data_IF_899596260777
#
_entry.id   IF_899596260777
#
_cell.length_a   1.000
_cell.length_b   1.000
_cell.length_c   1.000
_cell.angle_alpha   90.00
_cell.angle_beta   90.00
_cell.angle_gamma   90.00
#
_symmetry.space_group_name_H-M   'P 1'
#
loop_
_entity.id
_entity.type
_entity.pdbx_description
1 polymer ?
#
# COMPACT_ATOMS: atom_id res chain seq x y z
N UNK A 1 -6.30 -86.06 -14.22
CA UNK A 1 -6.20 -84.30 -14.66
C UNK A 1 -6.38 -83.79 -13.64
N UNK A 2 -5.57 -82.45 -13.85
CA UNK A 2 -5.82 -81.51 -13.21
C UNK A 2 -6.69 -80.24 -13.05
N UNK A 3 -6.80 -79.60 -11.56
CA UNK A 3 -7.43 -78.56 -11.51
C UNK A 3 -7.41 -78.24 -10.34
N UNK A 4 -6.51 -77.39 -10.01
CA UNK A 4 -6.00 -76.21 -9.81
C UNK A 4 -7.21 -75.51 -8.75
N UNK A 5 -6.88 -75.13 -6.83
CA UNK A 5 -6.45 -74.48 -6.52
C UNK A 5 -7.09 -72.97 -6.39
N UNK A 6 -7.74 -72.21 -5.57
CA UNK A 6 -7.45 -70.82 -5.23
C UNK A 6 -7.98 -71.03 -3.95
N UNK A 7 -6.84 -70.98 -2.65
CA UNK A 7 -7.43 -70.64 -1.25
C UNK A 7 -7.24 -68.96 -1.15
N UNK A 8 -8.12 -68.06 -0.93
CA UNK A 8 -8.38 -66.52 -0.99
C UNK A 8 -7.33 -66.29 0.51
N UNK A 9 -6.35 -65.83 0.17
CA UNK A 9 -5.99 -65.22 1.57
C UNK A 9 -6.23 -63.75 1.45
N UNK A 10 -7.19 -63.39 2.65
CA UNK A 10 -7.17 -62.36 3.25
C UNK A 10 -6.36 -61.69 4.10
N UNK A 11 -5.60 -60.47 3.12
CA UNK A 11 -4.30 -59.59 3.24
C UNK A 11 -5.10 -58.48 3.82
N UNK A 12 -5.04 -58.36 5.40
CA UNK A 12 -5.87 -57.51 6.28
C UNK A 12 -4.66 -56.41 6.10
N UNK A 13 -4.98 -55.52 5.11
CA UNK A 13 -3.67 -54.26 5.07
C UNK A 13 -4.39 -53.32 6.37
N UNK A 14 -2.93 -53.22 6.91
CA UNK A 14 -2.96 -52.10 7.91
C UNK A 14 -3.23 -50.75 7.20
N UNK A 15 -3.51 -50.20 7.25
CA UNK A 15 -4.21 -49.39 6.61
C UNK A 15 -3.31 -47.99 8.00
N UNK A 16 -1.94 -47.53 7.99
CA UNK A 16 -1.43 -47.00 8.42
C UNK A 16 -2.17 -45.25 8.12
N UNK A 17 -2.72 -45.05 8.95
CA UNK A 17 -3.46 -43.56 8.95
C UNK A 17 -2.08 -42.78 9.60
N UNK A 18 -1.66 -41.91 8.45
CA UNK A 18 -0.83 -41.00 8.18
C UNK A 18 -1.25 -39.96 8.82
N UNK A 19 -1.45 -39.32 10.23
CA UNK A 19 -2.73 -38.15 10.40
C UNK A 19 -1.66 -37.46 9.97
N UNK A 20 -2.49 -36.50 8.86
CA UNK A 20 -1.63 -35.35 8.08
C UNK A 20 -1.32 -34.58 9.93
N UNK A 21 -0.37 -33.47 9.90
CA UNK A 21 -0.05 -32.90 10.53
C UNK A 21 -0.47 -31.86 9.77
N UNK A 22 -1.59 -31.04 10.69
CA UNK A 22 -2.16 -29.49 10.52
C UNK A 22 -1.04 -29.12 11.20
N UNK A 23 0.01 -29.04 10.53
CA UNK A 23 0.83 -27.71 11.41
C UNK A 23 -0.16 -26.55 11.86
N UNK A 24 0.33 -26.20 13.41
CA UNK A 24 -0.35 -24.96 14.02
C UNK A 24 0.45 -24.33 14.47
N UNK A 25 0.30 -23.16 14.29
CA UNK A 25 1.23 -21.61 14.49
C UNK A 25 1.57 -22.20 16.21
N UNK A 26 3.19 -22.58 16.07
CA UNK A 26 4.02 -22.68 17.23
C UNK A 26 3.41 -20.44 18.08
N UNK A 27 2.65 -21.58 19.28
CA UNK A 27 2.37 -19.78 20.36
C UNK A 27 3.16 -20.02 21.20
N UNK A 28 4.12 -18.77 21.15
CA UNK A 28 5.08 -18.31 22.13
C UNK A 28 4.73 -17.37 23.69
N UNK A 29 4.72 -18.12 24.36
CA UNK A 29 4.37 -16.90 25.89
C UNK A 29 5.32 -17.04 26.67
N UNK A 30 6.63 -17.24 26.26
CA UNK A 30 7.77 -17.50 27.28
C UNK A 30 9.43 -17.61 26.26
N UNK A 31 10.14 -18.20 27.12
CA UNK A 31 11.13 -18.17 26.21
C UNK A 31 12.04 -19.60 25.42
N UNK A 32 12.22 -19.44 24.32
CA UNK A 32 12.41 -20.58 23.40
C UNK A 32 13.69 -20.13 23.31
N UNK A 33 14.60 -21.38 23.45
CA UNK A 33 16.44 -21.28 23.65
C UNK A 33 16.59 -21.48 21.77
N UNK A 34 17.98 -22.16 21.26
CA UNK A 34 18.52 -23.03 20.41
C UNK A 34 17.59 -24.21 19.50
N UNK A 35 16.42 -23.88 19.09
CA UNK A 35 15.92 -24.83 18.21
C UNK A 35 14.95 -24.09 17.44
N UNK A 36 15.08 -25.73 16.04
CA UNK A 36 14.15 -24.64 14.86
C UNK A 36 12.69 -25.28 15.13
N UNK A 37 11.53 -24.07 14.95
CA UNK A 37 10.36 -24.16 14.85
C UNK A 37 10.15 -24.14 13.17
N UNK A 38 9.79 -25.18 12.70
CA UNK A 38 9.79 -25.72 11.39
C UNK A 38 8.23 -24.98 10.66
N UNK A 39 7.70 -24.33 11.37
CA UNK A 39 6.52 -23.49 10.98
C UNK A 39 6.60 -22.12 11.69
N UNK A 40 5.17 -21.63 11.50
CA UNK A 40 5.28 -19.89 11.91
C UNK A 40 5.35 -20.02 13.61
N UNK A 41 5.28 -19.06 14.06
CA UNK A 41 5.50 -18.48 15.23
C UNK A 41 4.57 -17.39 15.58
N UNK A 42 3.36 -17.50 16.55
CA UNK A 42 2.03 -16.61 17.36
C UNK A 42 2.66 -16.23 18.42
N UNK A 43 2.95 -15.43 18.58
CA UNK A 43 2.91 -14.46 19.90
C UNK A 43 1.54 -13.26 20.63
N UNK A 44 1.14 -14.42 21.21
CA UNK A 44 -0.45 -14.14 21.57
C UNK A 44 -0.75 -13.06 22.58
N UNK A 45 -1.64 -12.13 22.05
CA UNK A 45 -2.24 -10.97 22.89
C UNK A 45 -1.86 -10.62 24.19
N UNK A 46 -1.45 -9.95 24.42
CA UNK A 46 -0.46 -9.28 25.95
C UNK A 46 0.68 -10.26 26.58
N UNK A 47 0.68 -11.51 25.40
CA UNK A 47 2.08 -12.28 26.24
C UNK A 47 3.26 -11.71 26.04
N UNK A 48 4.11 -12.58 26.50
CA UNK A 48 5.82 -12.03 26.09
C UNK A 48 6.99 -13.14 25.56
N UNK A 49 7.02 -13.09 24.43
CA UNK A 49 7.90 -14.09 23.58
C UNK A 49 9.18 -13.65 23.85
N UNK A 50 10.72 -14.79 23.55
CA UNK A 50 11.15 -14.13 23.94
C UNK A 50 12.12 -16.19 22.67
N UNK A 51 12.48 -15.72 21.31
CA UNK A 51 13.64 -16.24 20.21
C UNK A 51 14.52 -16.18 20.69
N UNK A 52 15.40 -16.83 21.03
CA UNK A 52 16.90 -16.67 21.47
C UNK A 52 17.95 -17.56 20.64
N UNK A 53 18.16 -17.36 20.03
CA UNK A 53 19.33 -18.37 18.96
C UNK A 53 18.60 -19.68 18.24
N UNK A 54 17.00 -19.08 18.00
CA UNK A 54 15.69 -19.88 17.34
C UNK A 54 16.32 -19.44 16.05
N UNK A 55 15.59 -20.95 15.40
CA UNK A 55 15.39 -20.73 13.92
C UNK A 55 13.86 -21.01 13.32
N UNK A 56 13.20 -20.18 13.16
CA UNK A 56 11.60 -20.53 12.56
C UNK A 56 11.86 -20.37 10.92
N UNK A 57 11.33 -21.31 10.61
CA UNK A 57 11.17 -21.43 9.02
C UNK A 57 10.06 -20.95 8.15
N UNK A 58 8.98 -20.17 9.15
CA UNK A 58 8.03 -19.10 8.56
C UNK A 58 8.26 -17.75 9.10
N UNK A 59 6.91 -17.47 9.65
CA UNK A 59 6.41 -15.70 10.13
C UNK A 59 6.87 -16.08 11.77
N UNK A 60 7.04 -14.63 11.73
CA UNK A 60 6.82 -14.19 13.46
C UNK A 60 5.27 -13.07 13.81
N UNK A 61 4.41 -13.83 13.62
CA UNK A 61 3.23 -12.98 14.07
C UNK A 61 2.88 -12.48 16.06
N UNK A 62 2.72 -10.97 15.46
CA UNK A 62 2.82 -10.34 16.91
C UNK A 62 1.27 -9.95 17.30
N UNK A 63 0.34 -10.64 17.85
CA UNK A 63 -0.65 -9.70 18.19
C UNK A 63 -0.34 -8.78 19.47
N UNK A 64 -2.12 -8.11 19.43
CA UNK A 64 -2.19 -6.52 20.21
C UNK A 64 -1.04 -6.83 21.56
N UNK A 65 -0.98 -5.85 22.51
CA UNK A 65 -0.62 -5.78 23.19
C UNK A 65 0.69 -7.06 23.77
N UNK A 66 1.63 -7.57 22.71
CA UNK A 66 2.41 -8.36 22.83
C UNK A 66 3.66 -7.91 23.08
N UNK A 67 4.83 -8.80 23.76
CA UNK A 67 6.17 -8.25 23.67
C UNK A 67 6.81 -9.40 22.79
N UNK A 68 7.53 -9.23 21.71
CA UNK A 68 8.52 -10.36 21.34
C UNK A 68 9.96 -9.73 21.23
N UNK A 69 11.13 -10.70 21.64
CA UNK A 69 12.08 -10.53 21.70
C UNK A 69 12.84 -11.69 20.50
N UNK A 70 13.77 -11.31 19.60
CA UNK A 70 14.19 -11.98 18.30
C UNK A 70 15.73 -11.82 18.91
N UNK A 71 16.51 -12.75 19.79
CA UNK A 71 17.79 -12.24 20.36
C UNK A 71 18.87 -13.61 19.57
N UNK A 72 20.43 -13.09 19.96
CA UNK A 72 21.40 -13.77 19.87
C UNK A 72 21.46 -14.75 18.96
N UNK A 73 21.48 -14.24 17.44
CA UNK A 73 21.18 -15.24 16.64
C UNK A 73 20.52 -15.69 16.13
N UNK A 74 19.19 -15.64 16.42
CA UNK A 74 17.93 -16.21 16.09
C UNK A 74 17.38 -15.53 14.38
N UNK A 75 17.11 -16.42 13.54
CA UNK A 75 16.53 -16.61 12.31
C UNK A 75 15.34 -16.75 12.18
N UNK A 76 14.49 -16.20 11.17
CA UNK A 76 13.09 -16.12 11.12
C UNK A 76 13.63 -15.95 9.24
N UNK A 77 12.91 -16.93 8.57
CA UNK A 77 12.81 -17.25 7.30
C UNK A 77 11.65 -16.27 6.27
N UNK A 78 10.72 -16.61 7.43
CA UNK A 78 9.71 -15.16 6.91
C UNK A 78 9.79 -13.27 7.30
N UNK A 79 8.58 -12.84 7.79
CA UNK A 79 8.38 -11.74 7.95
C UNK A 79 8.12 -11.70 9.84
N UNK A 80 8.53 -10.62 10.44
CA UNK A 80 7.81 -10.89 11.23
C UNK A 80 7.26 -9.36 11.32
N UNK A 81 5.42 -9.98 11.65
CA UNK A 81 4.12 -8.55 11.52
C UNK A 81 3.86 -8.63 13.04
N UNK A 82 3.24 -6.93 13.85
CA UNK A 82 2.26 -6.83 14.34
C UNK A 82 0.51 -7.02 13.65
N UNK A 83 -0.03 -7.44 14.55
CA UNK A 83 -1.59 -7.44 13.68
C UNK A 83 -2.01 -6.23 14.39
N UNK A 84 -3.47 -6.08 13.66
CA UNK A 84 -4.13 -4.82 14.17
C UNK A 84 -4.51 -4.78 15.29
N UNK A 85 -4.01 -3.24 15.71
CA UNK A 85 -4.05 -3.01 17.37
C UNK A 85 -2.80 -3.18 17.82
N UNK A 86 -1.22 -3.17 16.98
CA UNK A 86 -0.18 -3.63 17.81
C UNK A 86 0.29 -3.87 18.74
N UNK A 87 1.44 -4.19 18.92
CA UNK A 87 2.56 -4.89 20.00
C UNK A 87 2.77 -3.26 20.93
N UNK A 88 3.00 -4.23 22.23
CA UNK A 88 3.99 -3.45 23.29
C UNK A 88 4.86 -3.06 22.75
N UNK A 89 6.11 -3.70 22.38
CA UNK A 89 7.03 -3.95 21.93
C UNK A 89 7.91 -5.17 21.11
N UNK A 90 8.62 -4.73 20.05
CA UNK A 90 9.03 -5.61 18.97
C UNK A 90 10.53 -5.36 19.17
N UNK A 91 11.30 -6.49 19.37
CA UNK A 91 12.76 -6.15 19.26
C UNK A 91 13.87 -6.99 19.02
N UNK A 92 14.17 -6.84 18.17
CA UNK A 92 14.70 -7.72 16.99
C UNK A 92 16.39 -7.15 17.28
N UNK A 93 17.32 -8.42 17.59
CA UNK A 93 18.76 -7.54 17.98
C UNK A 93 19.33 -8.74 18.03
N UNK A 94 20.36 -8.77 17.06
CA UNK A 94 21.79 -9.47 16.76
C UNK A 94 21.62 -10.61 16.01
N UNK A 95 20.32 -11.00 14.92
CA UNK A 95 19.28 -12.08 14.94
C UNK A 95 19.63 -11.80 13.07
N UNK A 96 18.70 -12.37 12.37
CA UNK A 96 18.52 -12.25 10.80
C UNK A 96 16.76 -12.46 10.68
N UNK A 97 16.51 -11.94 9.62
CA UNK A 97 15.13 -12.21 9.19
C UNK A 97 15.29 -12.07 7.77
N UNK A 98 15.24 -12.95 7.02
CA UNK A 98 14.63 -13.09 5.92
C UNK A 98 13.84 -12.12 4.65
N UNK A 99 12.90 -12.09 5.56
CA UNK A 99 11.81 -11.21 4.96
C UNK A 99 11.61 -9.75 5.39
N UNK A 100 10.72 -9.11 5.70
CA UNK A 100 10.21 -8.09 6.38
C UNK A 100 10.23 -8.28 7.53
N UNK A 101 10.43 -6.71 7.97
CA UNK A 101 9.83 -6.44 9.41
C UNK A 101 8.97 -5.45 9.39
N UNK A 102 7.83 -6.06 9.78
CA UNK A 102 6.32 -4.55 9.23
C UNK A 102 5.74 -4.75 11.13
N UNK A 103 6.10 -3.18 11.56
CA UNK A 103 5.66 -3.01 12.93
C UNK A 103 4.75 -1.81 12.77
N UNK A 104 3.41 -2.08 13.32
CA UNK A 104 2.31 -0.86 13.05
C UNK A 104 1.10 -0.81 14.07
N UNK A 105 0.81 -0.04 14.66
CA UNK A 105 0.32 0.93 15.80
C UNK A 105 0.77 0.31 16.96
N UNK A 106 1.84 0.40 17.31
CA UNK A 106 2.83 -0.25 18.34
C UNK A 106 3.48 0.89 19.02
N UNK A 107 3.71 0.77 20.46
CA UNK A 107 4.51 1.27 21.25
C UNK A 107 5.70 1.30 21.38
N UNK A 108 6.52 0.36 20.93
CA UNK A 108 8.12 0.59 20.88
C UNK A 108 8.21 -0.78 19.57
N UNK A 109 9.43 -0.24 19.13
CA UNK A 109 10.37 -1.26 18.07
C UNK A 109 11.78 -0.69 17.93
N UNK A 110 12.65 -1.93 18.00
CA UNK A 110 13.64 -2.15 18.13
C UNK A 110 14.76 -2.81 16.76
N UNK A 111 15.29 -2.32 15.72
CA UNK A 111 16.40 -3.57 15.36
C UNK A 111 17.70 -3.07 15.18
N UNK A 112 17.77 -3.80 15.83
CA UNK A 112 19.63 -3.64 16.30
C UNK A 112 20.63 -4.04 16.06
N UNK A 113 21.65 -4.36 15.08
CA UNK A 113 22.60 -4.98 14.76
C UNK A 113 22.00 -6.24 14.05
N UNK A 114 21.09 -6.40 13.19
CA UNK A 114 20.62 -7.38 12.25
C UNK A 114 20.65 -7.45 11.41
N UNK A 115 20.89 -8.66 10.51
CA UNK A 115 20.34 -8.48 8.79
C UNK A 115 18.84 -8.64 8.89
N UNK A 116 18.34 -7.87 7.35
CA UNK A 116 16.84 -7.67 7.27
C UNK A 116 17.25 -7.96 5.21
N UNK A 117 16.66 -9.20 4.80
CA UNK A 117 16.41 -9.20 3.55
C UNK A 117 15.67 -8.63 2.74
N UNK A 118 14.64 -8.63 3.69
CA UNK A 118 13.73 -7.17 2.43
C UNK A 118 13.97 -6.11 3.43
N UNK A 119 12.38 -5.39 4.13
CA UNK A 119 12.59 -3.98 4.27
C UNK A 119 12.04 -4.38 5.75
N UNK A 120 12.56 -2.66 6.56
CA UNK A 120 11.85 -2.81 7.64
C UNK A 120 10.90 -1.29 7.52
N UNK A 121 9.79 -1.83 8.11
CA UNK A 121 8.34 -0.72 8.02
C UNK A 121 8.29 -0.30 9.66
N UNK A 122 8.27 1.10 9.84
CA UNK A 122 7.54 1.68 11.07
C UNK A 122 6.50 2.31 11.03
N UNK A 123 5.49 1.95 11.47
CA UNK A 123 4.47 3.17 10.81
C UNK A 123 3.19 2.98 11.78
N UNK A 124 2.68 4.39 12.28
CA UNK A 124 1.39 4.69 13.60
C UNK A 124 2.22 3.90 14.23
N UNK A 125 3.27 4.11 14.92
CA UNK A 125 3.67 3.95 16.27
C UNK A 125 3.39 5.16 17.32
N UNK A 126 3.36 4.78 18.46
CA UNK A 126 3.80 6.24 19.45
C UNK A 126 4.71 5.92 20.54
N UNK A 127 5.63 5.21 20.27
CA UNK A 127 6.67 5.73 20.85
C UNK A 127 8.18 4.84 20.63
N UNK A 128 8.86 4.77 21.30
CA UNK A 128 10.43 4.50 20.75
C UNK A 128 10.91 3.48 19.53
N UNK A 129 11.22 3.94 18.52
CA UNK A 129 11.91 3.55 17.54
C UNK A 129 13.15 3.59 16.85
N UNK A 130 13.63 2.31 16.58
CA UNK A 130 15.27 2.38 16.69
C UNK A 130 15.09 1.19 15.45
N UNK A 131 16.02 1.44 14.33
CA UNK A 131 16.87 1.04 13.60
C UNK A 131 18.18 1.10 13.38
N UNK A 132 19.42 0.48 13.81
CA UNK A 132 20.30 0.53 14.13
C UNK A 132 21.69 -0.32 13.93
N UNK A 133 22.96 -0.25 13.36
CA UNK A 133 23.88 -1.00 13.22
C UNK A 133 23.54 -2.10 12.42
N UNK A 134 22.22 -2.20 11.58
CA UNK A 134 21.68 -3.49 10.32
C UNK A 134 22.51 -3.28 9.15
N UNK A 135 22.17 -4.46 8.57
CA UNK A 135 21.78 -4.43 7.24
C UNK A 135 20.65 -4.97 6.80
N UNK A 136 19.79 -3.56 5.80
CA UNK A 136 18.62 -3.93 5.14
C UNK A 136 19.20 -3.87 3.90
N UNK A 137 18.50 -5.21 3.10
CA UNK A 137 19.07 -5.42 1.80
C UNK A 137 17.78 -4.70 0.79
N UNK A 138 16.69 -4.39 1.88
CA UNK A 138 15.48 -3.42 0.87
C UNK A 138 15.36 -1.89 1.49
N UNK A 139 14.27 -1.05 1.58
CA UNK A 139 13.93 -0.22 2.28
C UNK A 139 14.07 -0.21 3.54
N UNK A 140 14.24 1.37 4.24
CA UNK A 140 13.89 1.48 5.54
C UNK A 140 12.73 2.77 5.32
N UNK A 141 12.04 2.18 5.96
CA UNK A 141 10.60 3.23 5.78
C UNK A 141 10.20 3.41 7.07
N UNK A 142 10.02 4.81 7.57
CA UNK A 142 9.88 5.43 9.17
C UNK A 142 8.49 6.22 9.22
N UNK A 143 7.26 5.87 9.12
CA UNK A 143 6.18 6.41 8.65
C UNK A 143 5.63 7.20 9.53
N UNK A 144 4.58 8.10 10.13
CA UNK A 144 3.45 8.49 10.67
C UNK A 144 3.78 8.31 12.05
N UNK A 145 5.13 8.07 12.86
CA UNK A 145 5.32 7.82 13.94
C UNK A 145 5.12 8.64 14.81
N UNK A 146 4.27 9.00 15.85
CA UNK A 146 4.12 9.87 16.86
C UNK A 146 4.69 9.70 18.30
N UNK A 147 5.34 10.16 18.81
CA UNK A 147 5.89 10.05 20.19
C UNK A 147 7.31 9.41 20.23
N UNK A 148 7.67 9.43 21.65
CA UNK A 148 9.26 8.79 21.04
C UNK A 148 9.80 9.29 20.91
N UNK A 149 11.34 8.54 20.60
CA UNK A 149 12.42 8.78 19.94
C UNK A 149 12.74 7.81 18.80
N UNK A 150 12.50 8.52 17.61
CA UNK A 150 13.02 7.09 16.24
C UNK A 150 14.41 7.52 15.71
N UNK A 151 15.44 6.68 16.28
CA UNK A 151 17.10 6.56 15.97
C UNK A 151 16.97 5.88 14.59
N UNK A 152 17.75 6.02 13.69
CA UNK A 152 18.23 5.69 12.30
C UNK A 152 19.59 5.88 12.24
N UNK A 153 20.62 4.92 12.76
CA UNK A 153 21.82 5.71 12.58
C UNK A 153 22.83 4.05 12.37
N UNK A 154 23.59 3.95 12.07
CA UNK A 154 24.83 3.33 11.56
C UNK A 154 24.91 1.86 10.84
N UNK A 155 23.36 1.68 10.00
CA UNK A 155 23.07 1.42 8.71
C UNK A 155 23.62 0.58 7.45
N UNK A 156 23.40 0.06 7.14
CA UNK A 156 23.36 0.06 5.38
C UNK A 156 22.29 -0.74 4.84
N UNK A 157 21.63 -0.07 4.19
CA UNK A 157 20.97 0.00 3.34
C UNK A 157 20.42 0.22 2.02
N UNK A 158 19.92 -1.22 1.44
CA UNK A 158 20.26 -1.17 -0.08
C UNK A 158 19.13 -0.71 -0.82
N UNK A 159 18.49 -0.23 -0.51
CA UNK A 159 17.31 0.60 -1.72
C UNK A 159 17.14 1.74 -0.59
N UNK A 160 15.63 2.68 -0.30
CA UNK A 160 15.83 4.01 0.28
C UNK A 160 15.56 4.15 1.56
N UNK A 161 16.09 5.04 2.05
CA UNK A 161 15.65 5.29 3.42
C UNK A 161 14.75 6.58 3.41
N UNK A 162 13.19 6.41 3.75
CA UNK A 162 12.47 7.47 3.33
C UNK A 162 11.58 7.87 5.05
N UNK A 163 11.59 8.43 5.32
CA UNK A 163 10.56 9.49 7.03
C UNK A 163 9.68 9.95 6.27
N UNK A 164 8.51 9.99 6.77
CA UNK A 164 7.27 11.17 6.93
C UNK A 164 6.83 11.03 7.67
N UNK A 165 5.97 12.10 8.29
CA UNK A 165 4.86 11.84 8.85
C UNK A 165 4.80 11.91 10.65
N UNK A 166 6.37 11.96 11.00
CA UNK A 166 7.23 11.58 12.14
C UNK A 166 7.58 12.66 13.00
N UNK A 167 6.71 12.49 14.16
CA UNK A 167 6.63 13.52 15.31
C UNK A 167 7.52 12.94 16.84
N UNK A 168 8.29 13.26 17.42
CA UNK A 168 9.19 13.72 16.82
C UNK A 168 9.92 13.61 15.21
N UNK A 169 10.59 14.19 14.68
CA UNK A 169 11.00 13.79 13.24
C UNK A 169 12.39 12.26 13.78
N UNK A 170 13.02 11.55 12.70
CA UNK A 170 13.68 10.58 12.74
C UNK A 170 15.38 11.36 13.34
N UNK A 171 16.34 10.60 14.01
CA UNK A 171 17.25 11.25 13.99
C UNK A 171 18.50 9.85 13.81
N UNK A 172 19.97 10.40 13.75
CA UNK A 172 20.61 9.33 13.52
C UNK A 172 21.93 9.68 12.91
N UNK A 173 22.55 9.09 11.52
CA UNK A 173 23.27 9.61 10.92
C UNK A 173 24.38 8.26 10.85
N UNK A 174 25.62 8.30 10.20
CA UNK A 174 26.24 7.19 9.58
C UNK A 174 25.27 5.64 9.26
N UNK A 175 24.93 6.41 8.28
CA UNK A 175 23.87 5.57 7.35
C UNK A 175 24.79 5.74 5.98
N UNK A 176 24.76 4.76 5.37
CA UNK A 176 24.70 4.40 3.92
C UNK A 176 23.69 3.87 3.22
N UNK A 177 23.30 4.71 2.81
CA UNK A 177 22.15 4.46 1.50
C UNK A 177 22.65 4.05 0.25
N UNK A 178 21.69 2.84 -0.45
CA UNK A 178 22.20 3.13 -1.77
C UNK A 178 21.59 3.22 -2.85
N UNK A 179 20.06 3.53 -2.53
CA UNK A 179 18.91 4.73 -3.00
C UNK A 179 19.05 5.70 -2.68
N UNK A 180 17.89 6.66 -2.48
CA UNK A 180 17.79 7.88 -1.89
C UNK A 180 17.33 8.07 -0.05
N UNK A 181 17.69 8.78 0.16
CA UNK A 181 17.32 9.48 1.61
C UNK A 181 16.24 10.45 1.81
N UNK A 182 15.37 10.06 2.04
CA UNK A 182 13.95 11.07 1.54
C UNK A 182 13.38 11.79 3.21
N UNK A 183 12.38 12.66 2.89
CA UNK A 183 11.64 13.20 3.95
C UNK A 183 12.52 14.03 4.87
N UNK A 184 11.65 13.42 5.95
CA UNK A 184 12.75 13.52 7.61
C UNK A 184 14.07 13.20 7.46
N UNK A 185 14.19 12.36 6.95
CA UNK A 185 15.24 11.14 7.04
C UNK A 185 16.48 11.73 5.81
N UNK A 186 16.56 12.82 5.14
CA UNK A 186 17.19 12.99 3.79
C UNK A 186 18.51 13.39 4.13
N UNK A 187 18.51 13.81 5.29
CA UNK A 187 20.00 14.45 6.22
C UNK A 187 20.67 13.25 7.02
N UNK A 188 19.95 12.20 6.82
CA UNK A 188 20.57 10.40 7.49
C UNK A 188 21.79 9.77 6.86
N UNK A 189 21.48 10.04 5.44
CA UNK A 189 22.98 9.42 4.74
C UNK A 189 23.96 9.90 4.75
N UNK A 190 24.84 9.68 5.55
CA UNK A 190 26.50 10.19 5.12
C UNK A 190 27.32 9.53 4.04
N UNK A 191 26.14 8.57 2.98
CA UNK A 191 27.08 7.98 1.97
C UNK A 191 27.16 8.89 0.97
N UNK A 192 26.22 9.70 0.46
CA UNK A 192 25.48 10.56 -0.10
C UNK A 192 25.21 12.04 0.05
N UNK A 193 26.34 12.88 0.85
CA UNK A 193 25.67 14.04 1.18
C UNK A 193 24.78 14.78 0.19
N UNK A 194 24.07 15.62 0.49
CA UNK A 194 23.36 16.47 -0.50
C UNK A 194 24.29 17.50 -0.88
N UNK A 195 24.07 17.95 -2.40
CA UNK A 195 25.35 18.90 -2.37
C UNK A 195 25.26 20.45 -2.34
N UNK A 196 26.29 20.19 -1.24
CA UNK A 196 26.44 21.96 0.01
C UNK A 196 26.01 22.90 -0.64
N UNK A 197 24.50 23.44 -0.34
CA UNK A 197 24.07 24.97 -0.17
C UNK A 197 24.82 25.30 1.51
N UNK A 198 26.31 26.46 0.74
CA UNK A 198 26.67 27.43 1.29
C UNK A 198 25.94 28.12 2.54
N UNK A 199 26.54 27.75 4.34
CA UNK A 199 26.09 28.90 4.72
C UNK A 199 26.03 30.10 4.76
N UNK A 200 25.34 31.14 5.81
CA UNK A 200 24.94 32.38 5.75
C UNK A 200 24.65 32.68 7.36
N UNK A 201 25.09 32.46 8.08
CA UNK A 201 25.00 33.02 9.54
C UNK A 201 24.05 33.94 9.60
N UNK A 202 23.01 34.27 10.48
CA UNK A 202 21.78 35.08 10.38
C UNK A 202 21.37 35.24 12.09
N UNK A 203 21.81 35.88 12.95
CA UNK A 203 21.78 36.21 14.34
C UNK A 203 19.93 36.24 15.13
N UNK A 204 19.72 35.47 16.34
CA UNK A 204 18.97 35.71 17.00
C UNK A 204 17.88 36.56 17.23
N UNK A 205 16.37 36.10 17.25
CA UNK A 205 15.34 36.03 17.33
C UNK A 205 14.51 37.45 17.59
N UNK A 206 13.56 37.47 17.02
CA UNK A 206 11.99 37.34 17.44
C UNK A 206 11.14 37.42 16.69
N UNK A 207 9.95 36.75 17.29
CA UNK A 207 8.53 36.26 16.93
C UNK A 207 8.09 36.70 15.61
N UNK A 208 7.46 36.09 14.29
CA UNK A 208 6.21 35.95 13.51
C UNK A 208 6.45 34.66 12.37
N UNK A 209 5.49 34.24 11.91
CA UNK A 209 5.08 33.09 12.32
C UNK A 209 6.19 31.78 10.67
N UNK A 210 5.94 31.12 11.28
CA UNK A 210 6.49 29.87 9.74
C UNK A 210 6.07 30.03 8.87
N UNK A 211 6.50 30.46 7.67
CA UNK A 211 6.58 29.73 5.97
C UNK A 211 6.94 28.65 5.84
N UNK A 212 6.35 27.59 5.51
CA UNK A 212 6.29 26.24 5.24
C UNK A 212 6.93 26.73 3.84
N UNK A 213 7.74 26.50 2.59
CA UNK A 213 7.56 26.85 1.22
C UNK A 213 8.12 25.22 0.80
N UNK A 214 7.49 24.25 1.05
CA UNK A 214 7.40 23.06 0.29
C UNK A 214 6.76 23.45 -1.01
N UNK A 215 7.12 23.01 -2.05
CA UNK A 215 6.79 23.55 -3.36
C UNK A 215 5.55 22.27 -3.87
N UNK A 216 4.87 21.47 -3.00
CA UNK A 216 3.49 20.58 -3.34
C UNK A 216 2.20 21.63 -4.09
N UNK A 217 2.12 20.85 -5.19
CA UNK A 217 1.05 21.65 -6.20
C UNK A 217 0.16 22.12 -5.94
N UNK A 218 -0.31 21.02 -4.78
CA UNK A 218 -1.54 21.57 -4.37
C UNK A 218 -1.69 21.44 -2.58
N UNK A 219 -2.78 22.28 -2.24
CA UNK A 219 -2.30 22.95 -0.71
C UNK A 219 -3.16 22.03 0.40
N UNK A 220 -4.11 21.10 -0.26
CA UNK A 220 -4.95 20.41 0.82
C UNK A 220 -4.88 18.71 0.48
N UNK A 221 -3.42 18.36 -0.47
CA UNK A 221 -2.44 17.17 -0.33
C UNK A 221 -1.60 17.22 0.13
N UNK A 222 -1.61 16.94 1.61
CA UNK A 222 -0.42 16.86 2.44
C UNK A 222 0.12 15.64 2.01
N UNK A 223 1.52 15.76 2.68
CA UNK A 223 2.46 14.30 2.55
C UNK A 223 1.93 13.58 3.42
N UNK A 224 0.67 13.21 3.86
CA UNK A 224 0.04 12.31 4.67
C UNK A 224 -1.24 11.80 3.97
N UNK A 225 -1.43 12.49 2.62
CA UNK A 225 -2.68 11.77 1.82
C UNK A 225 -2.03 10.52 1.10
N UNK A 226 -2.50 9.44 1.42
CA UNK A 226 -1.89 7.98 0.59
C UNK A 226 -2.42 7.83 -0.77
N UNK A 227 -2.41 8.92 -1.23
CA UNK A 227 -3.01 9.32 -3.05
C UNK A 227 -1.89 10.30 -3.18
N UNK A 228 -1.16 11.31 -2.69
CA UNK A 228 -0.30 12.28 -2.87
C UNK A 228 0.52 11.92 -4.12
N UNK A 229 1.87 11.01 -3.80
CA UNK A 229 1.79 10.58 -5.39
C UNK A 229 2.24 10.17 -6.87
N UNK A 230 0.19 9.64 -6.24
CA UNK A 230 -0.64 9.18 -7.75
C UNK A 230 -1.01 10.32 -7.92
N UNK A 231 -1.43 11.33 -7.29
CA UNK A 231 -1.79 12.84 -7.48
C UNK A 231 -1.12 13.83 -7.68
N UNK A 232 0.18 13.77 -7.17
CA UNK A 232 1.38 14.74 -8.13
C UNK A 232 1.74 13.90 -9.94
N UNK A 233 1.56 12.56 -9.46
CA UNK A 233 2.10 12.38 -11.31
C UNK A 233 1.34 12.81 -11.92
N UNK A 234 -0.67 12.48 -11.85
CA UNK A 234 -1.53 13.42 -12.55
C UNK A 234 -1.14 14.53 -12.99
N UNK A 235 -0.91 15.09 -11.97
CA UNK A 235 -0.14 16.44 -12.08
C UNK A 235 0.85 16.96 -12.80
N UNK A 236 2.02 16.05 -12.93
CA UNK A 236 2.91 16.48 -13.44
C UNK A 236 2.48 16.07 -15.45
N UNK A 237 2.27 14.78 -15.44
CA UNK A 237 1.33 14.41 -16.46
C UNK A 237 0.14 15.46 -17.18
N UNK A 238 -0.04 16.30 -16.60
CA UNK A 238 -1.06 17.39 -16.83
C UNK A 238 -2.49 16.97 -17.36
N UNK A 239 -3.18 15.65 -16.05
CA UNK A 239 -4.09 15.03 -16.02
C UNK A 239 -5.07 15.92 -14.89
N UNK A 240 -4.35 16.15 -14.39
CA UNK A 240 -5.15 17.03 -13.17
C UNK A 240 -4.67 18.39 -13.46
N UNK A 241 -5.81 19.73 -13.08
CA UNK A 241 -5.33 21.31 -13.02
C UNK A 241 -6.23 21.81 -11.36
N UNK A 242 -6.29 20.51 -10.55
CA UNK A 242 -6.84 21.01 -9.34
C UNK A 242 -8.18 21.37 -9.16
N UNK A 243 -8.96 21.62 -8.47
CA UNK A 243 -10.13 21.39 -8.02
C UNK A 243 -11.06 22.90 -8.10
N UNK A 244 -10.44 24.10 -7.94
CA UNK A 244 -10.68 25.40 -7.09
C UNK A 244 -10.08 26.51 -8.27
N UNK A 245 -10.78 26.66 -9.28
CA UNK A 245 -10.30 27.54 -10.17
C UNK A 245 -10.70 29.27 -9.73
N UNK A 246 -9.99 30.35 -9.82
CA UNK A 246 -8.88 30.26 -10.68
C UNK A 246 -7.87 29.61 -10.48
N UNK A 247 -7.30 29.37 -8.66
CA UNK A 247 -6.25 29.68 -7.87
C UNK A 247 -6.09 28.03 -8.62
N UNK A 248 -6.49 27.31 -8.67
CA UNK A 248 -5.78 25.87 -8.45
C UNK A 248 -4.73 25.22 -7.99
N UNK A 249 -5.14 25.61 -6.93
CA UNK A 249 -3.67 25.33 -5.91
C UNK A 249 -4.40 24.20 -4.57
N UNK A 250 -5.79 23.46 -5.11
CA UNK A 250 -6.13 22.51 -4.11
C UNK A 250 -6.67 21.21 -5.10
N UNK A 251 -5.99 20.26 -4.70
CA UNK A 251 -6.97 18.87 -5.31
C UNK A 251 -8.18 18.37 -5.35
N UNK A 252 -8.48 18.58 -3.63
CA UNK A 252 -9.92 17.80 -3.36
C UNK A 252 -9.66 16.35 -3.14
N UNK A 253 -9.03 15.98 -2.44
CA UNK A 253 -8.58 14.66 -3.07
C UNK A 253 -9.96 13.75 -2.13
N UNK A 254 -10.43 13.78 -1.33
CA UNK A 254 -12.05 13.47 -0.03
C UNK A 254 -13.06 13.57 -0.77
N UNK A 255 -13.11 14.75 -2.58
CA UNK A 255 -14.87 14.64 -3.06
C UNK A 255 -14.86 13.48 -4.09
N UNK A 256 -15.82 13.47 -4.24
CA UNK A 256 -16.49 11.98 -5.02
C UNK A 256 -16.20 13.12 -6.43
N UNK A 257 -15.87 12.45 -7.40
CA UNK A 257 -15.61 12.80 -8.70
C UNK A 257 -17.10 12.68 -9.42
N UNK A 258 -17.63 13.51 -10.32
CA UNK A 258 -18.10 13.89 -11.24
C UNK A 258 -18.05 12.99 -12.21
N UNK A 259 -19.29 12.57 -13.39
CA UNK A 259 -19.17 12.32 -14.48
C UNK A 259 -18.15 12.87 -15.01
N UNK A 260 -18.52 13.81 -15.39
CA UNK A 260 -18.18 14.97 -16.34
C UNK A 260 -16.56 15.28 -15.92
N UNK A 261 -16.42 15.30 -14.64
CA UNK A 261 -14.96 15.53 -14.05
C UNK A 261 -14.14 14.13 -14.53
N UNK A 262 -14.51 13.16 -14.65
CA UNK A 262 -14.20 11.91 -14.99
C UNK A 262 -13.71 11.77 -16.65
N UNK A 263 -14.74 12.36 -17.47
CA UNK A 263 -14.40 12.71 -18.56
C UNK A 263 -13.05 13.85 -19.02
N UNK A 264 -12.91 14.55 -17.98
CA UNK A 264 -11.64 15.36 -18.63
C UNK A 264 -10.30 15.15 -18.01
N UNK A 265 -10.71 13.78 -16.99
CA UNK A 265 -9.63 12.97 -16.29
C UNK A 265 -8.99 11.82 -17.61
N UNK A 266 -9.94 11.36 -18.22
CA UNK A 266 -9.63 10.39 -19.46
C UNK A 266 -9.94 10.87 -20.86
N UNK A 267 -9.66 12.12 -21.00
CA UNK A 267 -9.56 12.79 -22.75
C UNK A 267 -7.99 13.37 -22.28
N UNK A 268 -7.35 14.11 -20.92
CA UNK A 268 -6.51 14.49 -20.84
C UNK A 268 -5.10 13.55 -20.84
N UNK A 269 -5.63 12.42 -19.93
CA UNK A 269 -4.59 10.80 -20.08
C UNK A 269 -4.77 9.81 -20.85
N UNK A 270 -5.32 10.05 -22.10
CA UNK A 270 -5.15 9.32 -23.35
C UNK A 270 -5.07 10.54 -24.49
N UNK A 271 -5.14 11.47 -24.16
CA UNK A 271 -4.87 12.46 -25.43
C UNK A 271 -5.94 12.83 -26.40
N UNK A 272 -6.91 12.61 -26.12
CA UNK A 272 -8.10 12.13 -27.37
C UNK A 272 -8.37 13.54 -27.63
N UNK A 273 -8.59 13.14 -29.31
CA UNK A 273 -8.69 13.96 -30.30
C UNK A 273 -10.67 14.49 -29.99
N UNK A 274 -10.52 16.18 -29.78
CA UNK A 274 -11.72 16.42 -29.94
C UNK A 274 -13.19 15.93 -30.49
N UNK A 275 -13.97 15.95 -29.68
CA UNK A 275 -15.39 15.05 -30.28
C UNK A 275 -16.86 15.77 -30.96
N UNK A 276 -17.49 15.45 -31.16
CA UNK A 276 -18.83 15.67 -32.01
C UNK A 276 -19.80 15.06 -31.55
N UNK A 277 -19.85 14.47 -30.19
CA UNK A 277 -20.92 13.59 -30.13
C UNK A 277 -21.64 14.91 -29.00
N UNK A 278 -23.30 14.48 -29.04
CA UNK A 278 -24.34 15.26 -28.25
C UNK A 278 -24.76 15.06 -27.06
N UNK A 279 -25.08 15.03 -25.94
CA UNK A 279 -26.13 14.44 -25.09
C UNK A 279 -27.22 15.58 -24.93
N UNK A 280 -28.45 15.55 -24.80
CA UNK A 280 -29.30 16.42 -23.98
C UNK A 280 -29.81 16.96 -23.15
N UNK A 281 -28.67 16.89 -22.10
CA UNK A 281 -28.32 17.52 -20.83
C UNK A 281 -27.08 17.84 -20.96
N UNK A 282 -26.18 18.59 -21.49
CA UNK A 282 -25.11 19.05 -21.91
C UNK A 282 -25.24 20.20 -22.31
N UNK A 283 -25.04 20.94 -21.52
CA UNK A 283 -25.49 22.56 -22.22
C UNK A 283 -24.26 23.18 -22.89
N UNK A 284 -24.63 23.92 -24.34
CA UNK A 284 -23.08 24.83 -25.25
C UNK A 284 -22.49 25.38 -24.08
N UNK A 285 -22.78 25.73 -22.67
CA UNK A 285 -22.17 26.58 -22.23
C UNK A 285 -21.73 25.84 -21.44
N UNK A 286 -21.00 24.51 -20.79
CA UNK A 286 -21.05 23.67 -20.20
C UNK A 286 -19.24 23.28 -20.20
N UNK A 287 -18.34 23.42 -19.23
CA UNK A 287 -16.90 23.75 -19.15
C UNK A 287 -16.31 22.41 -19.47
N UNK A 288 -17.05 21.53 -19.57
CA UNK A 288 -16.37 20.00 -20.04
C UNK A 288 -17.53 19.50 -21.13
N UNK A 289 -17.91 20.25 -21.84
CA UNK A 289 -18.71 19.78 -23.16
C UNK A 289 -18.00 19.16 -23.99
N UNK A 290 -16.63 19.76 -24.49
CA UNK A 290 -15.50 19.09 -25.19
C UNK A 290 -15.05 18.08 -24.56
N UNK A 291 -14.46 17.89 -23.53
CA UNK A 291 -14.67 16.81 -22.78
C UNK A 291 -15.04 15.27 -23.30
N UNK A 292 -16.59 15.53 -22.77
CA UNK A 292 -17.91 14.75 -23.04
C UNK A 292 -17.80 14.14 -24.07
N UNK A 293 -17.49 15.19 -25.02
CA UNK A 293 -17.52 14.67 -26.52
C UNK A 293 -16.95 14.04 -27.27
N UNK A 294 -15.47 14.10 -26.85
CA UNK A 294 -14.56 12.97 -26.93
C UNK A 294 -14.73 11.88 -26.52
N UNK A 295 -15.06 12.22 -25.09
CA UNK A 295 -14.96 10.72 -24.44
C UNK A 295 -15.71 9.64 -25.05
N UNK A 296 -16.87 10.46 -25.54
CA UNK A 296 -18.01 9.27 -26.21
C UNK A 296 -18.22 8.95 -27.65
N UNK A 297 -17.07 9.94 -28.62
CA UNK A 297 -16.86 9.63 -29.65
C UNK A 297 -15.56 8.43 -29.94
N UNK A 298 -14.65 8.66 -28.62
CA UNK A 298 -13.97 7.59 -28.87
C UNK A 298 -14.68 6.29 -28.17
N UNK A 299 -16.02 6.19 -27.52
CA UNK A 299 -16.68 4.80 -27.31
C UNK A 299 -16.09 4.26 -25.94
N UNK A 300 -15.44 5.24 -25.21
CA UNK A 300 -15.78 5.32 -23.76
C UNK A 300 -16.74 5.54 -22.83
N UNK A 301 -17.47 6.68 -22.83
CA UNK A 301 -18.80 6.35 -22.63
C UNK A 301 -20.06 5.75 -23.52
N UNK A 302 -20.96 5.51 -23.16
CA UNK A 302 -22.26 5.12 -23.64
C UNK A 302 -23.23 6.25 -23.05
N UNK A 303 -23.13 6.89 -22.27
CA UNK A 303 -24.22 7.86 -22.15
C UNK A 303 -24.95 7.18 -20.76
N UNK A 304 -25.96 7.87 -20.19
CA UNK A 304 -26.65 7.59 -18.67
C UNK A 304 -28.56 6.70 -19.42
N UNK A 305 -29.10 7.03 -18.44
CA UNK A 305 -30.76 6.43 -19.18
C UNK A 305 -30.42 5.33 -20.42
N UNK A 306 -30.70 4.19 -19.86
CA UNK A 306 -30.89 2.96 -21.06
C UNK A 306 -32.14 2.75 -21.02
N UNK A 307 -32.88 2.71 -22.54
CA UNK A 307 -31.84 2.09 -23.74
C UNK A 307 -31.40 3.68 -24.30
N UNK A 308 -32.35 4.44 -23.93
CA UNK A 308 -31.96 5.75 -25.33
C UNK A 308 -30.60 6.32 -24.96
N UNK A 309 -29.58 5.94 -23.88
CA UNK A 309 -28.25 6.76 -24.10
C UNK A 309 -28.33 7.91 -24.39
N UNK A 310 -29.45 8.96 -24.49
CA UNK A 310 -29.46 10.04 -24.88
C UNK A 310 -28.66 11.16 -23.88
N UNK A 311 -28.55 10.94 -22.64
CA UNK A 311 -28.03 11.33 -21.61
C UNK A 311 -26.92 11.09 -21.22
N UNK A 312 -25.86 12.20 -20.69
CA UNK A 312 -24.49 12.20 -20.10
C UNK A 312 -24.35 12.04 -18.20
N UNK A 313 -25.39 12.38 -17.82
CA UNK A 313 -25.65 12.64 -16.21
C UNK A 313 -24.52 13.57 -15.89
N UNK A 314 -24.50 14.42 -16.27
CA UNK A 314 -22.90 14.97 -16.25
C UNK A 314 -22.34 15.71 -14.52
N UNK A 315 -23.49 15.72 -13.84
CA UNK A 315 -23.13 16.20 -12.29
C UNK A 315 -23.65 14.86 -11.36
N UNK A 316 -23.69 13.75 -11.62
CA UNK A 316 -24.12 12.65 -11.08
C UNK A 316 -22.26 12.29 -10.51
N UNK A 317 -22.22 11.53 -9.51
CA UNK A 317 -21.06 11.08 -9.40
C UNK A 317 -20.79 9.19 -9.54
N UNK A 318 -19.70 9.00 -9.89
CA UNK A 318 -18.96 8.47 -10.71
C UNK A 318 -18.63 6.74 -9.27
N UNK A 319 -19.65 6.05 -9.65
CA UNK A 319 -19.70 4.55 -8.98
C UNK A 319 -18.91 3.77 -9.11
N UNK A 320 -17.67 3.12 -8.15
CA UNK A 320 -17.09 2.00 -8.79
C UNK A 320 -16.76 1.26 -9.72
N UNK A 321 -18.28 1.12 -9.95
CA UNK A 321 -18.67 -0.21 -11.07
C UNK A 321 -18.91 0.63 -12.17
N UNK A 322 -18.90 1.61 -12.15
CA UNK A 322 -19.29 2.61 -13.34
C UNK A 322 -17.88 3.15 -14.09
N UNK A 323 -16.59 3.50 -13.30
CA UNK A 323 -15.30 3.56 -13.24
C UNK A 323 -14.34 2.36 -13.58
N UNK A 324 -14.87 1.15 -13.07
CA UNK A 324 -14.52 -0.21 -13.95
C UNK A 324 -14.86 -0.19 -15.73
N UNK A 325 -15.98 0.13 -15.81
CA UNK A 325 -16.52 0.09 -17.53
C UNK A 325 -16.16 0.87 -18.34
N UNK A 326 -15.28 2.40 -17.75
CA UNK A 326 -15.05 3.16 -17.96
C UNK A 326 -13.13 3.11 -18.88
N UNK A 327 -12.68 2.60 -17.20
CA UNK A 327 -11.41 2.11 -17.48
C UNK A 327 -11.17 0.61 -18.57
N UNK A 328 -12.09 -0.10 -18.94
CA UNK A 328 -11.87 -1.20 -19.29
C UNK A 328 -12.27 -0.83 -21.32
N UNK A 329 -13.09 0.12 -21.20
CA UNK A 329 -13.45 0.66 -22.37
C UNK A 329 -11.96 1.30 -22.82
N UNK A 330 -11.39 2.38 -22.35
CA UNK A 330 -10.60 3.11 -22.68
C UNK A 330 -9.08 2.26 -22.52
N UNK A 331 -9.00 1.08 -22.02
CA UNK A 331 -7.64 0.67 -22.54
C UNK A 331 -8.15 -0.49 -22.92
N UNK A 332 -9.33 -0.81 -23.35
CA UNK A 332 -9.31 -2.24 -24.38
C UNK A 332 -9.11 -3.50 -23.59
N UNK A 333 -9.82 -3.65 -22.10
CA UNK A 333 -9.12 -4.40 -21.44
C UNK A 333 -9.89 -5.57 -22.00
N UNK A 334 -9.21 -7.02 -22.34
CA UNK A 334 -9.76 -8.32 -22.17
C UNK A 334 -11.05 -8.93 -21.20
N UNK A 335 -11.96 -9.57 -21.23
CA UNK A 335 -12.82 -9.37 -20.12
C UNK A 335 -12.16 -10.48 -18.86
N UNK A 336 -12.38 -10.62 -17.92
CA UNK A 336 -11.96 -10.28 -16.55
C UNK A 336 -12.28 -11.79 -16.04
N UNK A 337 -12.15 -12.41 -15.00
CA UNK A 337 -12.49 -13.79 -14.41
C UNK A 337 -12.19 -13.61 -12.89
N UNK A 338 -11.56 -12.63 -12.54
CA UNK A 338 -11.45 -12.52 -10.79
C UNK A 338 -12.78 -12.41 -10.03
N UNK A 339 -12.74 -12.25 -8.98
CA UNK A 339 -14.18 -12.60 -8.51
C UNK A 339 -13.97 -11.65 -7.02
N UNK A 340 -14.69 -11.34 -6.63
CA UNK A 340 -15.31 -10.54 -5.48
C UNK A 340 -16.64 -10.63 -4.64
N UNK A 341 -16.55 -10.68 -3.41
CA UNK A 341 -17.49 -11.25 -2.72
C UNK A 341 -19.33 -10.87 -2.91
N UNK A 342 -18.40 -9.42 -2.78
CA UNK A 342 -20.02 -8.49 -3.47
C UNK A 342 -20.45 -8.09 -4.51
N UNK A 343 -19.78 -8.77 -5.32
CA UNK A 343 -20.23 -8.45 -7.05
C UNK A 343 -21.14 -9.94 -7.08
N UNK A 344 -22.63 -9.63 -7.28
CA UNK A 344 -23.13 -10.61 -8.19
C UNK A 344 -23.04 -11.19 -9.12
N UNK A 345 -22.97 -11.95 -9.84
CA UNK A 345 -22.97 -12.58 -11.71
C UNK A 345 -24.12 -11.61 -12.48
N UNK A 346 -25.12 -11.41 -11.77
CA UNK A 346 -26.38 -10.81 -12.19
C UNK A 346 -25.43 -9.38 -12.34
N UNK A 347 -24.66 -8.84 -12.02
CA UNK A 347 -24.11 -7.24 -11.99
C UNK A 347 -23.95 -7.36 -12.76
N UNK A 348 -24.26 -6.39 -13.75
CA UNK A 348 -24.12 -5.87 -15.77
C UNK A 348 -22.76 -5.39 -15.88
N UNK A 349 -22.04 -5.13 -14.76
CA UNK A 349 -20.57 -4.58 -14.88
C UNK A 349 -19.48 -5.68 -13.92
N UNK A 350 -19.89 -6.94 -13.66
CA UNK A 350 -19.14 -7.83 -13.30
C UNK A 350 -18.06 -8.38 -14.06
N UNK A 351 -18.21 -8.39 -15.23
CA UNK A 351 -17.02 -8.85 -16.01
C UNK A 351 -15.74 -7.74 -16.42
N UNK A 352 -16.73 -6.11 -16.31
CA UNK A 352 -15.39 -5.09 -16.42
C UNK A 352 -14.89 -5.22 -14.77
N UNK A 353 -15.33 -4.88 -13.95
CA UNK A 353 -14.71 -5.13 -12.78
C UNK A 353 -13.84 -6.12 -12.59
N UNK A 354 -14.21 -7.86 -12.75
CA UNK A 354 -12.96 -8.44 -12.85
C UNK A 354 -11.58 -8.22 -14.02
N UNK A 355 -12.01 -7.30 -15.14
CA UNK A 355 -10.73 -6.98 -15.77
C UNK A 355 -10.34 -6.51 -15.21
N UNK A 356 -10.61 -5.18 -14.42
CA UNK A 356 -9.48 -4.30 -13.48
C UNK A 356 -8.55 -5.00 -12.76
N UNK A 357 -9.15 -6.11 -12.06
CA UNK A 357 -8.55 -6.83 -10.91
C UNK A 357 -8.00 -8.02 -11.85
N UNK A 358 -8.03 -8.66 -12.75
CA UNK A 358 -6.95 -9.41 -13.83
C UNK A 358 -6.15 -8.39 -14.50
N UNK A 359 -5.61 -6.94 -14.54
CA UNK A 359 -5.11 -5.85 -15.12
C UNK A 359 -4.31 -5.46 -13.77
N UNK A 360 -4.81 -5.86 -12.29
CA UNK A 360 -3.61 -5.12 -11.20
C UNK A 360 -4.26 -3.56 -10.91
N UNK A 361 -5.66 -2.89 -11.50
CA UNK A 361 -5.94 -2.05 -11.26
C UNK A 361 -6.50 -1.91 -10.33
N UNK A 362 -7.61 -2.55 -10.07
CA UNK A 362 -7.75 -2.48 -8.22
C UNK A 362 -7.42 -4.00 -7.71
N UNK A 363 -7.29 -3.80 -6.36
CA UNK A 363 -6.99 -4.57 -5.38
C UNK A 363 -8.11 -4.56 -4.39
N UNK A 364 -9.44 -4.42 -4.45
CA UNK A 364 -10.38 -4.13 -3.51
C UNK A 364 -10.62 -3.23 -2.70
N UNK A 365 -11.74 -3.35 -2.10
CA UNK A 365 -12.02 -2.19 -0.50
C UNK A 365 -12.01 -2.25 0.71
N UNK A 366 -11.81 -3.88 1.40
CA UNK A 366 -11.61 -3.99 2.70
C UNK A 366 -10.66 -4.66 3.09
N UNK A 367 -9.97 -4.05 3.20
CA UNK A 367 -8.39 -4.38 3.33
C UNK A 367 -7.72 -4.72 5.38
N UNK A 368 -7.31 -5.75 5.30
CA UNK A 368 -6.23 -6.36 4.35
C UNK A 368 -6.95 -7.63 3.53
N UNK A 369 -8.30 -8.12 3.54
CA UNK A 369 -8.65 -9.06 3.42
C UNK A 369 -8.72 -8.92 1.81
N UNK A 370 -9.47 -7.64 0.96
CA UNK A 370 -9.42 -7.57 -0.24
C UNK A 370 -10.27 -8.13 -0.67
N UNK A 371 -11.23 -8.88 -0.78
CA UNK A 371 -12.40 -9.62 -1.27
C UNK A 371 -13.15 -9.15 -1.37
N UNK A 372 -13.93 -7.64 -1.28
CA UNK A 372 -15.06 -6.79 -1.48
C UNK A 372 -14.23 -5.82 -2.53
N UNK A 373 -15.16 -5.65 -3.62
CA UNK A 373 -15.15 -4.52 -4.48
C UNK A 373 -15.56 -3.17 -4.29
N UNK A 374 -16.70 -3.38 -3.65
CA UNK A 374 -17.63 -2.45 -3.26
C UNK A 374 -18.21 -1.20 -4.29
N UNK A 375 -19.17 -2.12 -5.38
CA UNK A 375 -19.21 -1.77 -6.56
C UNK A 375 -20.24 -0.06 -6.93
N UNK A 376 -20.73 0.18 -5.26
CA UNK A 376 -22.20 1.39 -5.80
C UNK A 376 -21.80 2.29 -4.75
N UNK A 377 -20.02 2.04 -4.10
CA UNK A 377 -19.38 3.86 -3.56
C UNK A 377 -19.16 4.16 -4.30
N UNK A 378 -19.29 5.53 -4.26
CA UNK A 378 -18.60 6.79 -5.22
C UNK A 378 -16.76 6.94 -5.08
N UNK A 379 -16.19 7.12 -5.94
CA UNK A 379 -15.01 7.28 -6.47
C UNK A 379 -14.25 8.45 -5.99
N UNK A 380 -13.62 8.99 -4.95
CA UNK A 380 -12.81 9.66 -4.34
C UNK A 380 -11.82 10.10 -5.47
N UNK A 381 -11.66 11.61 -5.45
CA UNK A 381 -10.67 12.26 -6.42
C UNK A 381 -9.39 11.23 -5.80
N UNK A 382 -8.64 11.36 -5.00
CA UNK A 382 -7.52 10.93 -4.71
C UNK A 382 -7.87 9.10 -4.54
N UNK A 383 -8.57 8.68 -4.81
CA UNK A 383 -8.93 6.77 -5.56
C UNK A 383 -8.98 7.23 -6.89
N UNK A 384 -9.42 8.49 -7.80
CA UNK A 384 -9.03 7.71 -8.89
C UNK A 384 -7.71 8.36 -9.72
N UNK A 385 -6.85 9.30 -8.59
CA UNK A 385 -5.19 9.34 -8.85
C UNK A 385 -4.86 7.82 -8.98
N UNK A 386 -4.86 7.08 -8.38
CA UNK A 386 -4.50 5.67 -7.76
C UNK A 386 -5.00 4.72 -9.25
N UNK A 387 -6.41 4.65 -9.26
CA UNK A 387 -6.61 4.02 -10.34
C UNK A 387 -6.16 4.57 -11.71
N UNK A 388 -5.78 5.53 -11.69
CA UNK A 388 -5.13 6.06 -13.07
C UNK A 388 -3.87 5.44 -13.21
N UNK A 389 -2.76 6.12 -12.39
CA UNK A 389 -1.31 5.40 -11.94
C UNK A 389 -1.56 4.17 -12.45
N UNK A 390 -2.57 3.51 -11.43
CA UNK A 390 -2.35 1.59 -12.01
C UNK A 390 -2.18 1.44 -13.45
N UNK A 391 -3.67 2.02 -14.24
CA UNK A 391 -4.01 1.87 -15.36
C UNK A 391 -2.39 1.89 -16.15
N UNK A 392 -1.49 2.85 -15.99
CA UNK A 392 -0.47 2.97 -16.60
C UNK A 392 -0.87 4.56 -17.55
N UNK A 393 -1.74 5.44 -17.23
CA UNK A 393 -2.11 6.27 -18.22
C UNK A 393 -1.64 7.77 -17.63
N UNK A 394 -0.41 7.21 -16.78
CA UNK A 394 0.12 8.80 -16.26
C UNK A 394 1.68 8.83 -16.93
N UNK A 395 2.12 8.05 -17.94
CA UNK A 395 3.31 7.96 -18.83
C UNK A 395 3.90 9.10 -19.79
#
# INVERSE_FOLDING_TARGET
MRKLVFLATIAMLAVIATAQVASADESCTGTIGAVTIGDNVVVPNGATCTLNGTTVEGDVKVEPNARVNVLNGAYVDGNIQTDDGGASYVNVRGSEVDGDIQVFDSSRATVNNTTVGGNVQYENNDGNLAVTSSDVDGDVQVNDNDGGNKEIRGNTIGGNLQCEGNEPAPNGGNNTVQGDAEGQCADLDDGNPPPSSTTTTSPTTTTIPDDDDDDDRFEDVDDDNVFEDDIERLAESGITVGCNPPENDLFCPNDDVERQQMAAFLVRALDLPAGSADFDDVDDDNVFGEDISALADAGITLGCNPPENDLFCPDDDVERQQMAAFLVRALDLPAGSADFDDVSDDNVFAEDIAALADAGITVGCNPPDNTQFCPDDDVERGQMAAFLVRAGLTD
#
